data_IF_524845353326
#
_entry.id   IF_524845353326
#
_cell.length_a   1.000
_cell.length_b   1.000
_cell.length_c   1.000
_cell.angle_alpha   90.00
_cell.angle_beta   90.00
_cell.angle_gamma   90.00
#
_symmetry.space_group_name_H-M   'P 1'
#
loop_
_entity.id
_entity.type
_entity.pdbx_description
1 polymer ?
#
# COMPACT_ATOMS: atom_id res chain seq x y z
N UNK A 1 -6.44 -5.26 -22.02
CA UNK A 1 -6.67 -4.71 -20.52
C UNK A 1 -7.58 -3.63 -21.21
N UNK A 2 -8.64 -3.61 -20.23
CA UNK A 2 -9.57 -2.33 -19.70
C UNK A 2 -9.58 -1.16 -19.32
N UNK A 3 -9.48 -0.15 -19.71
CA UNK A 3 -8.95 1.15 -19.16
C UNK A 3 -10.15 1.97 -18.67
N UNK A 4 -10.62 2.09 -17.46
CA UNK A 4 -11.69 3.27 -17.21
C UNK A 4 -11.01 4.31 -17.10
N UNK A 5 -11.85 5.39 -17.87
CA UNK A 5 -11.80 6.45 -17.48
C UNK A 5 -12.75 7.63 -16.83
N UNK A 6 -12.82 7.83 -15.54
CA UNK A 6 -13.83 8.40 -14.70
C UNK A 6 -13.48 9.75 -13.95
N UNK A 7 -14.40 10.91 -14.37
CA UNK A 7 -14.36 12.05 -14.15
C UNK A 7 -14.83 11.73 -12.20
N UNK A 8 -13.55 11.89 -10.63
CA UNK A 8 -14.10 11.86 -9.52
C UNK A 8 -14.92 13.56 -9.23
N UNK A 9 -15.71 13.74 -9.10
CA UNK A 9 -15.78 15.01 -8.71
C UNK A 9 -15.15 15.50 -6.85
N UNK A 10 -15.11 16.70 -7.32
CA UNK A 10 -14.28 17.59 -5.67
C UNK A 10 -14.52 17.09 -4.43
N UNK A 11 -15.46 16.75 -3.98
CA UNK A 11 -16.51 16.57 -2.63
C UNK A 11 -15.66 15.10 -2.28
N UNK A 12 -15.27 14.03 -3.26
CA UNK A 12 -14.69 12.90 -2.47
C UNK A 12 -12.99 13.20 -2.19
N UNK A 13 -12.25 14.59 -2.71
CA UNK A 13 -10.87 14.65 -2.98
C UNK A 13 -10.33 14.58 -1.35
N UNK A 14 -10.80 14.77 -0.06
CA UNK A 14 -10.85 14.54 1.41
C UNK A 14 -10.83 13.25 1.65
N UNK A 15 -11.62 12.31 1.06
CA UNK A 15 -11.75 11.18 1.59
C UNK A 15 -10.33 10.06 0.97
N UNK A 16 -10.35 10.41 -0.70
CA UNK A 16 -8.91 9.90 -1.40
C UNK A 16 -7.86 10.15 -0.60
N UNK A 17 -7.65 11.44 -0.27
CA UNK A 17 -6.44 11.81 0.53
C UNK A 17 -6.47 11.43 1.81
N UNK A 18 -6.94 11.04 2.42
CA UNK A 18 -6.83 10.30 3.53
C UNK A 18 -6.40 8.86 3.25
N UNK A 19 -7.44 7.90 2.12
CA UNK A 19 -7.19 6.73 1.69
C UNK A 19 -5.82 6.76 1.34
N UNK A 20 -4.89 7.43 0.56
CA UNK A 20 -3.99 7.45 0.06
C UNK A 20 -3.02 7.60 1.17
N UNK A 21 -2.97 8.75 2.42
CA UNK A 21 -2.44 8.61 3.11
C UNK A 21 -1.67 7.45 4.23
N UNK A 22 -3.45 6.70 4.31
CA UNK A 22 -3.01 5.30 4.71
C UNK A 22 -2.71 4.06 4.23
N UNK A 23 -3.17 4.64 2.92
CA UNK A 23 -1.96 3.04 2.07
C UNK A 23 -1.02 3.47 2.18
N UNK A 24 -0.28 4.67 2.03
CA UNK A 24 1.21 5.08 2.40
C UNK A 24 1.59 4.18 3.86
N UNK A 25 0.94 5.03 5.16
CA UNK A 25 1.56 4.41 5.95
C UNK A 25 1.37 2.50 6.35
N UNK A 26 0.77 1.95 5.56
CA UNK A 26 0.69 0.26 5.60
C UNK A 26 2.23 0.24 4.67
N UNK A 27 1.88 0.67 4.02
CA UNK A 27 3.22 0.54 2.71
C UNK A 27 4.41 0.83 3.52
N UNK A 28 4.28 1.65 4.17
CA UNK A 28 5.68 2.09 4.85
C UNK A 28 6.08 1.42 6.31
N UNK A 29 5.18 0.37 7.00
CA UNK A 29 5.06 -0.29 7.93
C UNK A 29 5.40 -2.02 7.77
N UNK A 30 4.91 -2.40 6.55
CA UNK A 30 5.49 -3.76 6.03
C UNK A 30 6.86 -3.38 5.43
N UNK A 31 7.59 -2.24 4.45
CA UNK A 31 8.96 -1.83 4.40
C UNK A 31 9.21 -2.25 5.22
N UNK A 32 9.12 -1.69 6.85
CA UNK A 32 10.28 -1.61 7.81
C UNK A 32 9.74 -2.79 8.32
N UNK A 33 9.12 -3.36 8.34
CA UNK A 33 8.56 -4.64 8.85
C UNK A 33 9.87 -6.00 8.29
N UNK A 34 9.50 -5.74 7.18
CA UNK A 34 10.14 -7.02 5.98
C UNK A 34 11.95 -6.26 6.56
N UNK A 35 12.14 -5.18 6.46
CA UNK A 35 13.37 -4.44 6.70
C UNK A 35 14.16 -5.02 7.70
N UNK A 36 13.34 -5.23 9.08
CA UNK A 36 13.49 -5.68 10.30
C UNK A 36 13.69 -7.07 10.36
N UNK A 37 12.82 -7.80 9.97
CA UNK A 37 13.14 -9.46 9.64
C UNK A 37 14.45 -9.73 9.08
N UNK A 38 14.56 -8.85 7.76
CA UNK A 38 15.67 -9.29 6.86
C UNK A 38 17.20 -9.05 8.04
N UNK A 39 17.35 -8.15 8.72
CA UNK A 39 18.49 -7.39 9.52
C UNK A 39 18.31 -9.04 10.58
N UNK A 40 17.43 -9.32 10.93
CA UNK A 40 17.30 -10.40 12.17
C UNK A 40 17.91 -11.96 11.88
N UNK A 41 17.14 -12.22 10.74
CA UNK A 41 16.97 -14.07 10.34
C UNK A 41 17.91 -13.60 8.70
N UNK A 42 18.25 -12.54 8.46
CA UNK A 42 18.82 -12.92 6.88
C UNK A 42 17.93 -13.29 6.12
N UNK A 43 16.32 -13.22 5.88
CA UNK A 43 15.13 -13.83 5.30
C UNK A 43 14.74 -13.12 4.59
N UNK A 44 14.02 -12.65 3.32
CA UNK A 44 13.07 -12.15 3.02
C UNK A 44 11.30 -12.53 3.22
N UNK A 45 10.75 -11.60 3.91
CA UNK A 45 9.32 -11.98 4.32
C UNK A 45 8.73 -12.45 2.64
N UNK A 46 7.65 -13.10 2.23
CA UNK A 46 6.56 -13.29 1.51
C UNK A 46 5.32 -12.51 1.97
N UNK A 47 4.64 -12.37 0.83
CA UNK A 47 3.78 -11.31 0.95
C UNK A 47 2.37 -12.30 1.85
N UNK A 48 2.61 -13.80 2.03
CA UNK A 48 1.50 -14.26 2.75
C UNK A 48 2.64 -14.40 4.44
N UNK A 49 3.44 -14.01 4.65
CA UNK A 49 3.84 -14.37 5.80
C UNK A 49 3.42 -12.52 6.36
N UNK A 50 3.50 -11.67 5.78
CA UNK A 50 3.46 -10.50 6.12
C UNK A 50 1.45 -10.14 6.25
N UNK A 51 0.88 -10.60 5.83
CA UNK A 51 -0.52 -11.31 5.87
C UNK A 51 -1.08 -11.69 7.49
N UNK A 52 0.19 -11.79 8.17
CA UNK A 52 -0.32 -12.49 9.43
C UNK A 52 -0.36 -11.13 10.73
N UNK A 53 0.77 -9.88 10.03
CA UNK A 53 1.18 -8.84 10.75
C UNK A 53 0.30 -7.84 10.83
N UNK A 54 -1.02 -7.83 9.50
CA UNK A 54 -1.66 -6.93 9.06
C UNK A 54 -2.87 -7.32 9.38
N UNK A 55 -3.38 -8.78 9.91
CA UNK A 55 -4.61 -8.94 10.28
C UNK A 55 -5.08 -7.77 10.81
N UNK A 56 -6.10 -7.36 10.56
CA UNK A 56 -6.85 -6.55 11.62
C UNK A 56 -7.25 -5.20 11.68
N UNK A 57 -5.80 -4.78 10.35
CA UNK A 57 -5.22 -3.47 10.31
C UNK A 57 -6.50 -2.50 9.38
N UNK A 58 -7.78 -3.42 8.77
CA UNK A 58 -8.55 -2.34 7.96
C UNK A 58 -9.89 -1.74 9.03
N UNK A 59 -9.20 -2.45 10.46
CA UNK A 59 -10.01 -1.58 11.14
C UNK A 59 -9.96 -0.04 11.78
N UNK A 60 -8.51 -0.02 12.03
CA UNK A 60 -7.62 0.80 12.58
C UNK A 60 -7.05 2.53 11.32
N UNK A 61 -7.04 1.58 10.01
CA UNK A 61 -6.58 2.42 8.90
C UNK A 61 -8.18 2.68 7.98
N UNK A 62 -9.27 2.40 8.42
CA UNK A 62 -10.24 2.56 7.74
C UNK A 62 -9.89 2.12 5.86
N UNK A 63 -9.58 0.79 5.90
CA UNK A 63 -8.98 0.45 4.61
C UNK A 63 -9.89 -0.92 3.75
N UNK A 64 -10.17 -1.36 3.45
CA UNK A 64 -10.42 -2.26 2.79
C UNK A 64 -9.64 -3.59 2.99
N UNK A 65 -9.76 -4.90 3.50
CA UNK A 65 -8.48 -5.89 3.58
C UNK A 65 -8.11 -6.09 1.94
N UNK A 66 -8.95 -6.24 0.90
CA UNK A 66 -8.36 -6.11 0.02
C UNK A 66 -7.14 -5.40 -0.71
N UNK A 67 -7.49 -4.21 0.20
CA UNK A 67 -6.61 -3.26 -0.56
C UNK A 67 -5.41 -3.09 0.35
N UNK A 68 -5.48 -3.53 1.38
CA UNK A 68 -4.02 -4.24 2.67
C UNK A 68 -3.20 -4.73 1.84
N UNK A 69 -4.09 -6.07 1.52
CA UNK A 69 -3.32 -7.21 0.86
C UNK A 69 -2.64 -6.87 -0.43
N UNK A 70 -3.13 -5.85 -1.30
CA UNK A 70 -2.84 -5.78 -2.66
C UNK A 70 -1.47 -4.98 -2.33
N UNK A 71 -1.23 -3.67 -1.20
CA UNK A 71 0.04 -3.27 -0.91
C UNK A 71 0.87 -3.94 -0.41
N UNK A 72 0.77 -5.19 -0.13
CA UNK A 72 1.54 -5.91 0.72
C UNK A 72 2.49 -6.71 -0.58
N UNK A 73 1.32 -7.16 -1.55
CA UNK A 73 1.97 -8.05 -2.45
C UNK A 73 2.47 -7.22 -3.82
N UNK A 74 1.84 -5.52 -3.97
CA UNK A 74 3.04 -4.86 -4.51
C UNK A 74 4.40 -4.66 -3.97
N UNK A 75 4.85 -4.54 -3.02
CA UNK A 75 5.74 -3.93 -1.79
C UNK A 75 6.56 -5.51 -3.01
N UNK A 76 6.17 -6.54 -2.24
CA UNK A 76 7.19 -7.98 -2.30
C UNK A 76 7.49 -8.02 -4.00
N UNK A 77 6.47 -7.58 -5.00
CA UNK A 77 6.85 -7.72 -6.33
C UNK A 77 7.78 -6.58 -6.70
N UNK A 78 7.77 -5.36 -6.23
CA UNK A 78 8.48 -4.74 -6.62
C UNK A 78 10.00 -5.10 -5.87
N UNK A 79 10.38 -5.31 -4.58
CA UNK A 79 11.70 -5.47 -3.89
C UNK A 79 11.93 -6.38 -4.12
N UNK A 80 11.47 -7.58 -5.30
CA UNK A 80 11.69 -8.47 -6.23
C UNK A 80 12.35 -8.21 -7.25
N UNK A 81 11.16 -7.48 -8.17
CA UNK A 81 11.76 -6.51 -9.42
C UNK A 81 13.36 -5.66 -9.59
N UNK A 82 13.01 -4.97 -8.56
CA UNK A 82 14.54 -4.02 -8.21
C UNK A 82 15.69 -4.65 -7.56
N UNK A 83 15.65 -5.92 -6.86
CA UNK A 83 16.89 -6.94 -6.50
C UNK A 83 17.10 -5.75 -5.13
N UNK A 84 16.07 -4.72 -4.01
CA UNK A 84 16.81 -3.78 -3.32
C UNK A 84 15.95 -5.21 -2.00
N UNK A 85 16.93 -4.63 -0.93
CA UNK A 85 16.42 -4.97 0.56
C UNK A 85 15.52 -4.16 1.06
N UNK A 86 15.50 -2.66 0.90
CA UNK A 86 14.25 -1.77 0.91
C UNK A 86 14.05 -0.86 0.27
N UNK A 87 12.30 -0.65 0.06
CA UNK A 87 12.00 0.01 -1.18
C UNK A 87 12.23 1.64 -0.27
N UNK A 88 11.71 2.45 -1.05
CA UNK A 88 11.47 4.38 -0.77
C UNK A 88 10.25 4.56 0.06
N UNK A 89 10.51 5.14 1.23
CA UNK A 89 9.47 5.43 1.92
C UNK A 89 8.66 6.52 1.10
N UNK A 90 7.08 6.27 1.59
CA UNK A 90 5.98 6.96 0.96
C UNK A 90 5.74 8.48 1.92
N UNK A 91 5.57 9.07 1.57
CA UNK A 91 5.90 10.79 1.87
C UNK A 91 3.88 11.14 1.68
N UNK A 92 3.87 11.13 3.16
CA UNK A 92 1.80 11.85 2.92
C UNK A 92 2.17 13.45 3.30
N UNK A 93 3.17 13.95 3.56
CA UNK A 93 3.04 15.89 4.21
C UNK A 93 2.81 16.57 2.92
N UNK A 94 1.51 17.09 3.05
CA UNK A 94 1.13 17.82 1.91
C UNK A 94 2.57 19.33 1.56
N UNK A 95 3.29 19.41 2.51
CA UNK A 95 4.08 20.93 2.64
C UNK A 95 5.02 20.11 1.66
N UNK A 96 5.61 19.08 2.04
CA UNK A 96 6.68 18.37 1.54
C UNK A 96 7.29 18.36 -0.10
N UNK A 97 8.33 19.21 -0.76
CA UNK A 97 8.52 18.89 -2.36
C UNK A 97 8.52 17.51 -2.33
N UNK A 98 8.98 16.12 -1.61
CA UNK A 98 9.22 14.81 -1.44
C UNK A 98 7.63 13.92 -1.21
N UNK A 99 6.67 14.84 -1.52
CA UNK A 99 5.35 14.42 -1.45
C UNK A 99 5.12 13.22 -2.48
N UNK A 100 4.60 11.84 -2.24
CA UNK A 100 4.20 10.91 -2.73
C UNK A 100 3.08 10.98 -3.59
N UNK A 101 2.65 10.60 -4.45
CA UNK A 101 1.38 10.88 -5.20
C UNK A 101 0.29 10.19 -4.89
N UNK A 102 -1.10 10.52 -4.68
CA UNK A 102 -1.74 9.57 -4.15
C UNK A 102 -1.91 7.86 -5.03
N UNK A 103 -1.75 7.24 -4.07
CA UNK A 103 -2.18 5.56 -4.90
C UNK A 103 -2.66 4.51 -4.31
N UNK A 104 -4.02 4.21 -4.51
CA UNK A 104 -4.74 3.19 -3.66
C UNK A 104 -5.11 2.02 -5.19
N UNK A 105 -4.38 1.22 -4.35
CA UNK A 105 -4.74 0.08 -5.27
C UNK A 105 -5.97 -0.77 -4.44
N UNK A 106 -6.68 -1.51 -5.96
CA UNK A 106 -7.18 -2.07 -5.55
C UNK A 106 -7.15 -3.42 -6.31
N UNK A 107 -7.57 -4.99 -5.77
CA UNK A 107 -8.04 -6.08 -6.45
C UNK A 107 -8.76 -6.44 -7.70
N UNK A 108 -9.18 -7.17 -8.64
CA UNK A 108 -10.16 -7.10 -9.20
C UNK A 108 -11.42 -7.66 -8.94
N UNK A 109 -11.33 -8.55 -7.88
CA UNK A 109 -12.41 -9.22 -6.60
C UNK A 109 -13.45 -8.22 -6.35
N UNK A 110 -12.43 -6.70 -5.57
CA UNK A 110 -12.63 -6.03 -5.21
C UNK A 110 -14.32 -4.98 -6.13
N UNK A 111 -13.74 -5.31 -7.56
CA UNK A 111 -14.30 -3.92 -8.20
C UNK A 111 -15.45 -4.30 -9.22
N UNK A 112 -16.53 -4.12 -8.79
CA UNK A 112 -18.11 -4.05 -9.91
C UNK A 112 -18.26 -2.92 -10.25
N UNK A 113 -18.30 -2.61 -11.35
CA UNK A 113 -19.04 -2.38 -12.34
C UNK A 113 -19.98 -2.47 -13.12
N UNK A 114 -21.02 -1.17 -12.86
CA UNK A 114 -22.05 -2.11 -13.72
C UNK A 114 -22.29 -1.26 -15.02
#
# INVERSE_FOLDING_TARGET
MKTLKLRIKDKHCKVLDQLASEVNFVWNYVNDLGFRHLKRKGEFLSAFDIAKYTKGTSKECNLHSQTIQAVTEELVTRRKQFKKAKLKWRVSNKKSARRSLGWVPFKKVAIKYA
#
